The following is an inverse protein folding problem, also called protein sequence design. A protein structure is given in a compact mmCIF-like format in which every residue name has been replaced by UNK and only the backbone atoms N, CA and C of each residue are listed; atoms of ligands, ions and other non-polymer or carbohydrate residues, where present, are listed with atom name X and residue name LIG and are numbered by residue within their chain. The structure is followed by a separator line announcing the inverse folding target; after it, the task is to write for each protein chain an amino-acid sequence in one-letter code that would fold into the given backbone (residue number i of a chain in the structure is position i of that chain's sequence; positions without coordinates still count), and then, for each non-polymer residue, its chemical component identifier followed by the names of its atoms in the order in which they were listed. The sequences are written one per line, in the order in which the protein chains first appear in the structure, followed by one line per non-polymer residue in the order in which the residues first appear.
data_IF_555943885679
#
_entry.id   IF_555943885679
#
_cell.length_a   1.000
_cell.length_b   1.000
_cell.length_c   1.000
_cell.angle_alpha   90.00
_cell.angle_beta   90.00
_cell.angle_gamma   90.00
#
_symmetry.space_group_name_H-M   'P 1'
#
loop_
_entity.id
_entity.type
_entity.pdbx_description
1 polymer ?
#
# COMPACT_ATOMS: atom_id res chain seq x y z
N UNK A 1 -24.34 23.59 24.73
CA UNK A 1 -22.92 22.95 24.83
C UNK A 1 -22.76 22.19 24.00
N UNK A 2 -21.43 22.60 23.49
CA UNK A 2 -20.48 22.03 22.48
C UNK A 2 -19.52 21.13 23.05
N UNK A 3 -20.03 19.33 22.89
CA UNK A 3 -19.13 18.61 23.53
C UNK A 3 -18.13 18.40 22.41
N UNK A 4 -16.79 18.34 23.23
CA UNK A 4 -15.62 17.99 22.30
C UNK A 4 -15.64 16.79 21.19
N UNK A 5 -15.98 16.71 20.14
CA UNK A 5 -15.60 15.70 19.06
C UNK A 5 -14.26 14.60 19.58
N UNK A 6 -14.68 13.68 20.47
CA UNK A 6 -13.49 12.68 20.16
C UNK A 6 -13.20 12.14 18.53
N UNK A 7 -11.73 12.34 18.83
CA UNK A 7 -10.92 12.56 17.72
C UNK A 7 -9.59 11.80 17.82
N UNK A 8 -9.61 10.40 17.53
CA UNK A 8 -7.88 9.60 17.39
C UNK A 8 -7.08 10.68 16.95
N UNK A 9 -5.48 10.14 17.75
CA UNK A 9 -4.59 11.10 17.31
C UNK A 9 -4.15 11.06 15.75
N UNK A 10 -3.24 12.03 15.62
CA UNK A 10 -3.12 11.62 13.99
C UNK A 10 -1.74 10.79 13.40
N UNK A 11 -1.14 10.52 14.80
CA UNK A 11 -0.64 8.99 14.50
C UNK A 11 -1.68 7.81 14.32
N UNK A 12 -2.23 7.28 15.09
CA UNK A 12 -3.63 6.66 14.93
C UNK A 12 -4.00 6.61 13.60
N UNK A 13 -4.74 8.25 12.97
CA UNK A 13 -5.33 8.41 11.58
C UNK A 13 -4.04 8.07 10.59
N UNK A 14 -2.66 7.95 10.33
CA UNK A 14 -2.16 7.85 9.76
C UNK A 14 -2.16 7.01 9.19
N UNK A 15 -1.79 6.00 11.30
CA UNK A 15 -1.57 4.52 10.42
C UNK A 15 -2.95 3.85 9.57
N UNK A 16 -4.15 4.09 9.95
CA UNK A 16 -5.08 3.59 9.23
C UNK A 16 -5.62 4.22 8.07
N UNK A 17 -4.40 5.52 7.62
CA UNK A 17 -4.37 5.75 6.09
C UNK A 17 -3.31 5.00 5.31
N UNK A 18 -2.54 4.63 5.85
CA UNK A 18 -1.11 4.12 5.71
C UNK A 18 -0.96 2.50 5.36
N UNK A 19 -1.57 2.24 4.25
CA UNK A 19 -1.90 0.95 3.84
C UNK A 19 0.02 -0.02 4.34
N UNK A 20 1.08 0.67 4.25
CA UNK A 20 2.24 -0.71 4.72
C UNK A 20 2.53 -0.53 6.78
N UNK A 21 1.87 0.73 6.93
CA UNK A 21 1.86 0.29 8.69
C UNK A 21 0.56 -0.42 9.08
N UNK A 22 -0.57 0.21 8.02
CA UNK A 22 -1.69 -0.53 8.60
C UNK A 22 -1.64 -2.43 8.44
N UNK A 23 -0.88 -2.99 7.66
CA UNK A 23 -0.24 -4.19 6.95
C UNK A 23 0.51 -4.73 8.04
N UNK A 24 1.39 -3.69 8.60
CA UNK A 24 2.80 -4.22 9.57
C UNK A 24 1.63 -3.77 10.89
N UNK A 25 0.76 -3.63 11.16
CA UNK A 25 -0.09 -3.59 12.77
C UNK A 25 -0.38 -4.70 12.81
N UNK A 26 -1.41 -5.03 11.55
CA UNK A 26 -2.33 -6.26 11.50
C UNK A 26 -0.96 -7.89 11.52
N UNK A 27 0.06 -7.41 10.77
CA UNK A 27 0.90 -9.23 11.69
C UNK A 27 1.52 -8.64 12.86
N UNK A 28 1.70 -7.79 13.67
CA UNK A 28 2.17 -7.35 14.98
C UNK A 28 0.63 -7.70 15.91
N UNK A 29 -0.42 -7.70 15.67
CA UNK A 29 -1.55 -8.59 16.21
C UNK A 29 -2.10 -10.03 15.97
N UNK A 30 -1.11 -10.60 14.76
CA UNK A 30 -1.36 -11.69 14.43
C UNK A 30 -2.68 -11.79 13.87
N UNK A 31 -3.05 -10.82 13.31
CA UNK A 31 -4.37 -11.01 12.16
C UNK A 31 -3.87 -11.52 10.97
N UNK A 32 -4.75 -11.95 10.21
CA UNK A 32 -4.50 -12.55 9.04
C UNK A 32 -4.21 -11.14 8.39
N UNK A 33 -3.53 -11.36 7.17
CA UNK A 33 -3.15 -10.39 6.12
C UNK A 33 -2.95 -11.29 5.14
N UNK A 34 -2.85 -9.99 3.76
CA UNK A 34 -2.15 -10.69 2.25
C UNK A 34 -0.55 -10.26 2.58
N UNK A 35 0.18 -11.28 1.96
CA UNK A 35 1.46 -10.94 2.19
C UNK A 35 1.94 -9.07 1.17
N UNK A 36 2.78 -9.22 2.22
CA UNK A 36 2.82 -7.41 1.35
C UNK A 36 4.66 -7.12 1.07
N UNK A 37 4.71 -6.43 0.32
CA UNK A 37 6.02 -5.95 -0.13
C UNK A 37 5.69 -4.59 -0.46
N UNK A 38 7.03 -3.42 0.09
CA UNK A 38 7.01 -2.00 -0.04
C UNK A 38 7.92 -2.44 -1.07
N UNK A 39 7.50 -1.00 -2.21
CA UNK A 39 8.26 -0.70 -2.77
C UNK A 39 8.74 0.82 -3.21
N UNK A 40 9.86 1.36 -2.90
CA UNK A 40 10.31 2.72 -3.27
C UNK A 40 10.98 2.82 -5.04
N UNK A 41 10.94 2.16 -5.76
CA UNK A 41 11.52 2.31 -6.65
C UNK A 41 11.02 1.09 -7.88
N UNK A 42 10.91 1.59 -8.94
CA UNK A 42 10.30 0.41 -9.89
C UNK A 42 11.08 -1.17 -9.77
N UNK A 43 12.33 -1.03 -9.73
CA UNK A 43 12.64 -2.21 -9.67
C UNK A 43 12.64 -3.12 -8.46
N UNK A 44 12.19 -2.57 -7.34
CA UNK A 44 11.56 -3.31 -6.64
C UNK A 44 10.48 -4.36 -6.67
N UNK A 45 9.75 -4.15 -7.35
CA UNK A 45 8.31 -4.16 -8.25
C UNK A 45 8.70 -5.54 -9.14
N UNK A 46 9.98 -5.10 -9.75
CA UNK A 46 10.17 -6.07 -10.56
C UNK A 46 10.61 -7.52 -10.25
N UNK A 47 11.33 -7.19 -8.93
CA UNK A 47 11.44 -8.85 -7.99
C UNK A 47 10.17 -9.52 -7.52
N UNK A 48 8.91 -8.78 -7.47
CA UNK A 48 7.85 -9.12 -7.11
C UNK A 48 7.16 -11.04 -8.13
N UNK A 49 7.09 -11.35 -7.36
CA UNK A 49 6.46 -12.81 -8.28
C UNK A 49 5.01 -12.84 -8.69
N UNK A 50 5.26 -12.74 -9.78
CA UNK A 50 3.81 -12.22 -10.94
C UNK A 50 3.15 -13.33 -11.80
N UNK A 51 3.84 -14.67 -10.77
CA UNK A 51 3.14 -16.07 -11.16
C UNK A 51 1.88 -15.85 -11.14
N UNK A 52 1.09 -14.91 -10.30
CA UNK A 52 -0.24 -14.59 -9.25
C UNK A 52 -0.30 -13.50 -9.67
N UNK A 53 -1.86 -13.05 -9.81
CA UNK A 53 -2.01 -11.40 -9.86
C UNK A 53 -1.75 -10.52 -8.37
N UNK A 54 -1.16 -9.80 -9.31
CA UNK A 54 -0.67 -8.58 -8.22
C UNK A 54 -1.63 -7.89 -8.29
N UNK A 55 -1.47 -6.60 -6.90
CA UNK A 55 -2.30 -5.64 -6.96
C UNK A 55 -1.20 -4.36 -5.76
N UNK A 56 -0.78 -3.92 -6.82
CA UNK A 56 -0.04 -2.57 -6.37
C UNK A 56 -0.97 -0.81 -6.34
N UNK A 57 -0.48 -0.13 -5.36
CA UNK A 57 -1.08 0.69 -4.73
C UNK A 57 0.01 1.81 -3.86
N UNK A 58 -0.84 2.98 -4.08
CA UNK A 58 0.19 3.69 -3.21
C UNK A 58 0.26 3.86 -1.91
N UNK A 59 1.22 4.17 -0.94
CA UNK A 59 0.99 3.52 0.74
C UNK A 59 0.03 5.06 1.17
N UNK A 60 0.02 5.95 0.65
CA UNK A 60 -1.04 6.78 0.97
C UNK A 60 -1.51 7.32 -0.12
N UNK A 61 -2.89 6.88 -0.43
CA UNK A 61 -4.17 6.77 -1.20
C UNK A 61 -5.34 7.06 -0.75
N UNK A 62 -6.50 7.34 -1.14
CA UNK A 62 -7.71 6.91 -1.14
C UNK A 62 -7.94 5.33 -1.64
N UNK A 63 -8.74 4.83 -0.78
CA UNK A 63 -8.99 3.64 -1.36
C UNK A 63 -9.24 2.83 -2.39
N UNK A 64 -9.09 3.63 -3.80
CA UNK A 64 -9.30 2.92 -4.95
C UNK A 64 -8.55 4.15 -6.08
N UNK A 65 -7.98 4.76 -5.63
CA UNK A 65 -7.15 5.87 -6.12
C UNK A 65 -5.91 5.17 -6.85
N UNK A 66 -5.21 5.15 -7.83
CA UNK A 66 -3.51 4.76 -7.90
C UNK A 66 -3.25 3.41 -8.13
N UNK A 67 -4.59 2.43 -8.05
CA UNK A 67 -4.85 0.97 -7.59
C UNK A 67 -4.12 0.49 -9.36
N UNK A 68 -3.17 -0.46 -9.18
CA UNK A 68 -2.66 -0.94 -10.98
C UNK A 68 -3.08 -2.89 -10.45
N UNK A 69 -3.47 -3.35 -11.22
CA UNK A 69 -3.48 -4.54 -11.06
C UNK A 69 -2.83 -5.53 -12.19
N UNK A 70 -2.09 -6.46 -11.82
CA UNK A 70 -1.04 -6.86 -12.54
C UNK A 70 -1.57 -8.36 -12.91
N UNK A 71 -1.83 -8.86 -14.22
CA UNK A 71 -2.16 -9.97 -14.51
C UNK A 71 -0.99 -11.04 -14.60
N UNK A 72 -1.07 -12.45 -14.36
CA UNK A 72 0.01 -12.88 -14.86
C UNK A 72 0.35 -13.30 -15.85
N UNK A 73 1.59 -13.31 -16.16
CA UNK A 73 2.30 -13.33 -17.54
C UNK A 73 2.46 -12.63 -18.48
N UNK A 74 1.55 -11.02 -17.97
CA UNK A 74 1.72 -10.03 -19.04
C UNK A 74 3.11 -9.40 -17.89
N UNK A 75 3.77 -8.23 -19.27
CA UNK A 75 4.60 -7.19 -18.94
C UNK A 75 3.93 -6.00 -17.91
N UNK A 76 4.58 -5.63 -16.84
CA UNK A 76 4.85 -4.25 -15.97
C UNK A 76 5.01 -3.35 -17.15
N UNK A 77 3.92 -2.37 -16.92
CA UNK A 77 3.91 -1.27 -18.01
C UNK A 77 3.91 -0.35 -16.32
N UNK A 78 5.66 0.55 -16.40
CA UNK A 78 5.54 1.30 -15.71
C UNK A 78 5.40 2.74 -15.72
N UNK A 79 5.07 2.88 -17.51
CA UNK A 79 5.04 4.64 -17.85
C UNK A 79 4.35 5.77 -16.93
N UNK A 80 3.46 5.28 -16.38
CA UNK A 80 2.04 5.71 -15.80
C UNK A 80 2.24 5.46 -14.25
N UNK A 81 3.18 5.36 -13.49
CA UNK A 81 3.69 5.12 -12.47
C UNK A 81 4.78 5.34 -11.93
N UNK A 82 4.79 6.77 -11.24
CA UNK A 82 5.85 6.81 -10.26
C UNK A 82 6.15 6.51 -9.19
N UNK A 83 6.76 5.74 -8.68
CA UNK A 83 7.71 4.87 -7.90
C UNK A 83 8.82 5.89 -7.28
N UNK A 84 8.81 6.23 -6.18
CA UNK A 84 9.63 6.70 -5.64
C UNK A 84 9.54 7.16 -4.43
N UNK A 85 11.10 6.91 -3.26
CA UNK A 85 10.88 7.02 -1.75
C UNK A 85 9.90 8.44 -1.21
N UNK A 86 9.44 9.01 -2.21
CA UNK A 86 8.18 9.94 -1.72
C UNK A 86 7.04 9.47 -2.31
N UNK A 87 6.84 8.85 -2.97
CA UNK A 87 5.91 8.31 -3.62
C UNK A 87 5.85 6.39 -3.84
N UNK A 88 5.87 5.85 -2.53
CA UNK A 88 5.69 4.96 -1.61
C UNK A 88 4.74 3.66 -2.74
N UNK A 89 4.83 2.61 -2.84
CA UNK A 89 3.60 1.83 -2.84
C UNK A 89 3.70 0.35 -2.20
N UNK A 90 2.62 -0.36 -2.01
CA UNK A 90 2.47 -1.36 -1.69
C UNK A 90 2.11 -2.52 -2.93
N UNK A 91 2.18 -4.25 -2.87
CA UNK A 91 1.87 -5.00 -3.47
C UNK A 91 1.20 -6.24 -2.55
#
# INVERSE_FOLDING_TARGET
MTSRLYASSFIELYWLHNEWEFSKIFGRCELDRPEAHFSTKPEDVKMLDLSRGKTLRPVLDRSSTGVRRFKPGRELDFSSINISPSNPFIS
#
